data_IF_249846804991
#
_entry.id   IF_249846804991
#
_cell.length_a   1.000
_cell.length_b   1.000
_cell.length_c   1.000
_cell.angle_alpha   90.00
_cell.angle_beta   90.00
_cell.angle_gamma   90.00
#
_symmetry.space_group_name_H-M   'P 1'
#
loop_
_entity.id
_entity.type
_entity.pdbx_description
1 polymer ?
#
# COMPACT_ATOMS: atom_id res chain seq x y z
N UNK A 1 30.62 -4.33 29.08
CA UNK A 1 29.48 -4.29 29.29
C UNK A 1 28.25 -3.30 28.45
N UNK A 2 27.89 -3.50 26.96
CA UNK A 2 27.26 -2.20 26.88
C UNK A 2 25.10 -2.80 27.04
N UNK A 3 25.13 -1.72 27.82
CA UNK A 3 23.37 -1.68 28.53
C UNK A 3 22.85 -0.57 27.25
N UNK A 4 21.65 -2.27 26.69
CA UNK A 4 20.54 -1.98 25.45
C UNK A 4 19.72 -0.93 26.52
N UNK A 5 19.45 0.44 25.94
CA UNK A 5 18.63 1.45 26.29
C UNK A 5 17.13 1.06 25.26
N UNK A 6 16.29 1.03 26.28
CA UNK A 6 14.74 0.61 25.50
C UNK A 6 14.16 1.97 25.91
N UNK A 7 13.33 2.43 24.80
CA UNK A 7 12.36 3.23 24.90
C UNK A 7 11.14 2.80 25.68
N UNK A 8 10.57 3.04 26.59
CA UNK A 8 9.36 3.19 27.17
C UNK A 8 8.67 4.48 26.98
N UNK A 9 7.35 3.69 26.30
CA UNK A 9 6.37 5.18 26.47
C UNK A 9 5.28 5.04 27.27
N UNK A 10 4.54 6.00 27.94
CA UNK A 10 3.69 6.15 29.43
C UNK A 10 2.28 5.46 28.92
N UNK A 11 1.59 5.34 29.94
CA UNK A 11 0.40 4.50 29.66
C UNK A 11 -0.49 5.90 28.49
N UNK A 12 -1.03 5.47 27.93
CA UNK A 12 -2.32 6.18 26.66
C UNK A 12 -1.37 6.82 25.71
N UNK A 13 0.11 6.48 25.34
CA UNK A 13 1.13 7.26 24.46
C UNK A 13 0.07 7.28 22.78
N UNK A 14 -0.01 7.65 22.28
CA UNK A 14 -0.02 7.27 20.91
C UNK A 14 1.15 7.51 19.76
N UNK A 15 0.76 6.94 19.01
CA UNK A 15 1.99 8.02 17.24
C UNK A 15 0.43 8.07 16.39
N UNK A 16 0.73 8.91 15.28
CA UNK A 16 -0.15 9.58 13.87
C UNK A 16 0.79 9.56 13.05
N UNK A 17 0.43 8.84 12.16
CA UNK A 17 1.25 8.74 10.88
C UNK A 17 0.20 9.91 10.02
N UNK A 18 0.63 10.86 9.52
CA UNK A 18 -0.41 11.51 8.49
C UNK A 18 0.67 11.65 7.56
N UNK A 19 0.15 11.42 5.77
CA UNK A 19 0.34 11.74 4.69
C UNK A 19 -0.07 12.61 3.32
N UNK A 20 -0.16 13.50 2.71
CA UNK A 20 -1.27 14.07 1.91
C UNK A 20 -0.64 13.69 0.54
N UNK A 21 -1.29 13.38 -0.59
CA UNK A 21 -1.05 13.19 -2.33
C UNK A 21 -1.93 14.30 -2.61
N UNK A 22 -1.02 14.93 -3.29
CA UNK A 22 -1.64 16.06 -4.27
C UNK A 22 -1.23 15.60 -6.03
N UNK A 23 -2.64 15.17 -6.31
CA UNK A 23 -2.73 14.96 -8.10
C UNK A 23 -3.50 16.40 -8.70
N UNK A 24 -2.51 16.97 -9.76
CA UNK A 24 -2.67 17.88 -10.35
C UNK A 24 -3.95 17.70 -11.28
N UNK A 25 -5.15 18.23 -11.68
CA UNK A 25 -5.84 17.46 -12.70
C UNK A 25 -5.45 18.12 -14.06
N UNK A 26 -5.67 17.32 -15.28
CA UNK A 26 -5.61 18.09 -16.29
C UNK A 26 -6.36 18.53 -17.13
N UNK A 27 -7.07 19.85 -16.90
CA UNK A 27 -7.96 20.53 -17.34
C UNK A 27 -7.80 21.61 -18.26
N UNK A 28 -8.21 21.91 -19.15
CA UNK A 28 -8.29 22.95 -20.20
C UNK A 28 -8.42 24.27 -19.39
N UNK A 29 -7.28 25.41 -19.72
CA UNK A 29 -7.11 26.89 -18.81
C UNK A 29 -8.03 26.86 -17.57
N UNK A 30 -7.63 25.27 -17.36
CA UNK A 30 -7.76 25.69 -15.37
C UNK A 30 -6.92 24.54 -14.39
N UNK A 31 -6.51 25.23 -13.47
CA UNK A 31 -5.44 24.53 -12.73
C UNK A 31 -6.46 24.36 -11.22
N UNK A 32 -6.09 22.52 -11.48
CA UNK A 32 -7.48 22.54 -10.29
C UNK A 32 -6.07 21.37 -9.60
N UNK A 33 -6.31 20.97 -8.66
CA UNK A 33 -5.42 20.22 -7.60
C UNK A 33 -6.50 19.10 -7.16
N UNK A 34 -6.08 17.83 -6.58
CA UNK A 34 -6.73 16.93 -6.24
C UNK A 34 -6.03 16.56 -4.50
N UNK A 35 -6.39 16.38 -3.57
CA UNK A 35 -5.59 16.74 -2.43
C UNK A 35 -6.34 15.15 -1.88
N UNK A 36 -5.51 13.93 -1.55
CA UNK A 36 -5.92 13.08 -1.00
C UNK A 36 -5.00 13.06 0.60
N UNK A 37 -5.98 12.83 1.84
CA UNK A 37 -5.37 13.27 3.12
C UNK A 37 -5.23 11.55 4.07
N UNK A 38 -3.63 11.17 4.18
CA UNK A 38 -4.03 9.94 4.73
C UNK A 38 -3.61 9.96 6.49
N UNK A 39 -4.39 9.52 7.41
CA UNK A 39 -4.08 9.72 9.03
C UNK A 39 -4.22 8.06 9.31
N UNK A 40 -3.52 8.11 10.48
CA UNK A 40 -3.30 6.74 10.76
C UNK A 40 -2.40 6.54 12.17
N UNK A 41 -3.72 7.07 13.01
CA UNK A 41 -3.32 7.10 14.50
C UNK A 41 -2.72 5.57 15.16
N UNK A 42 -2.01 5.08 15.87
CA UNK A 42 -1.49 3.71 16.56
C UNK A 42 -1.32 4.07 18.17
N UNK A 43 -1.61 3.10 18.87
CA UNK A 43 -1.63 2.84 20.68
C UNK A 43 -0.11 2.63 20.25
N UNK A 44 0.89 3.13 21.14
CA UNK A 44 1.92 2.95 21.61
C UNK A 44 1.89 1.67 22.56
N UNK A 45 2.62 0.68 22.87
CA UNK A 45 3.15 -0.52 23.72
C UNK A 45 3.47 0.41 24.76
N UNK A 46 2.61 0.17 25.85
CA UNK A 46 3.27 0.95 27.72
C UNK A 46 3.93 -0.44 28.32
N UNK A 47 3.52 -1.39 28.04
CA UNK A 47 3.80 -2.82 28.94
C UNK A 47 5.44 -3.32 28.84
N UNK A 48 6.20 -3.05 29.63
CA UNK A 48 7.71 -3.88 30.04
C UNK A 48 7.41 -5.41 30.30
N UNK A 49 6.75 -5.69 29.83
CA UNK A 49 7.02 -7.17 29.58
C UNK A 49 6.50 -7.85 28.41
N UNK A 50 6.92 -6.79 27.36
CA UNK A 50 6.91 -7.41 26.15
C UNK A 50 8.48 -7.80 25.50
N UNK A 51 8.30 -9.06 25.84
CA UNK A 51 9.06 -9.81 25.17
C UNK A 51 9.56 -10.29 23.71
N UNK A 52 8.11 -9.73 23.08
CA UNK A 52 7.75 -10.10 21.46
C UNK A 52 7.21 -8.72 21.48
N UNK A 53 8.25 -7.85 21.00
CA UNK A 53 7.91 -6.38 20.23
C UNK A 53 7.82 -7.22 19.39
N UNK A 54 7.92 -7.93 18.26
CA UNK A 54 7.29 -8.24 17.06
C UNK A 54 5.85 -8.72 16.85
N UNK A 55 5.45 -9.43 18.10
CA UNK A 55 3.91 -9.33 18.30
C UNK A 55 3.10 -8.70 18.07
N UNK A 56 3.59 -7.58 18.85
CA UNK A 56 2.84 -6.55 18.98
C UNK A 56 2.47 -5.32 18.17
N UNK A 57 3.84 -5.37 17.03
CA UNK A 57 3.75 -4.63 15.67
C UNK A 57 2.76 -5.74 14.81
N UNK A 58 2.68 -7.46 14.46
CA UNK A 58 2.18 -7.97 14.25
C UNK A 58 0.40 -7.91 13.87
N UNK A 59 -0.13 -7.48 15.03
CA UNK A 59 -1.32 -7.48 15.03
C UNK A 59 -1.85 -6.34 14.62
N UNK A 60 -1.12 -5.11 14.77
CA UNK A 60 -1.31 -3.65 14.65
C UNK A 60 -0.81 -3.37 13.52
N UNK A 61 -0.11 -3.83 12.99
CA UNK A 61 0.77 -3.35 11.65
C UNK A 61 -0.72 -3.04 10.35
N UNK A 62 -0.69 -1.93 9.12
CA UNK A 62 -1.01 -2.12 7.58
C UNK A 62 -0.72 -2.99 7.43
N UNK A 63 -1.57 -4.42 7.27
CA UNK A 63 -1.82 -5.40 6.35
C UNK A 63 -2.30 -4.88 5.03
N UNK A 64 -1.54 -6.21 4.47
CA UNK A 64 -2.54 -5.99 2.33
C UNK A 64 -3.50 -6.24 2.05
N UNK A 65 -4.07 -7.00 3.01
CA UNK A 65 -5.26 -6.80 2.86
C UNK A 65 -6.31 -6.29 3.16
N UNK A 66 -6.04 -5.12 4.49
CA UNK A 66 -6.55 -3.78 4.51
C UNK A 66 -6.26 -2.88 3.74
N UNK A 67 -5.05 -2.86 2.68
CA UNK A 67 -4.88 -1.64 1.80
C UNK A 67 -5.70 -2.59 1.01
N UNK A 68 -5.40 -3.58 0.79
CA UNK A 68 -6.04 -3.82 -0.71
C UNK A 68 -7.70 -4.26 -1.09
N UNK A 69 -8.24 -3.77 0.48
CA UNK A 69 -9.94 -3.76 0.85
C UNK A 69 -10.32 -2.14 0.35
N UNK A 70 -9.45 -1.74 1.02
CA UNK A 70 -9.30 0.25 1.09
C UNK A 70 -9.18 0.74 -0.86
N UNK A 71 -8.08 0.24 -1.56
CA UNK A 71 -7.99 0.05 -3.49
C UNK A 71 -9.33 -0.30 -3.90
N UNK A 72 -9.78 -1.49 -3.27
CA UNK A 72 -11.10 -2.10 -4.26
C UNK A 72 -12.19 -1.13 -3.91
N UNK A 73 -12.64 -0.91 -2.63
CA UNK A 73 -13.87 0.05 -2.46
C UNK A 73 -13.63 1.49 -3.44
N UNK A 74 -12.44 1.83 -3.15
CA UNK A 74 -12.59 3.39 -4.02
C UNK A 74 -12.34 3.15 -5.11
N UNK A 75 -11.95 1.97 -6.09
CA UNK A 75 -12.02 2.01 -7.43
C UNK A 75 -13.31 1.58 -7.46
N UNK A 76 -14.49 0.77 -6.72
CA UNK A 76 -15.63 1.00 -7.35
C UNK A 76 -16.53 1.97 -7.09
N UNK A 77 -16.07 2.45 -5.91
CA UNK A 77 -16.92 3.74 -5.52
C UNK A 77 -16.37 5.06 -6.84
N UNK A 78 -15.43 4.72 -7.59
CA UNK A 78 -15.21 5.36 -8.77
C UNK A 78 -15.63 4.89 -10.19
N UNK A 79 -16.37 3.61 -10.31
CA UNK A 79 -17.19 3.14 -11.37
C UNK A 79 -16.17 2.23 -11.92
N UNK A 80 -15.14 1.61 -11.22
CA UNK A 80 -14.23 0.58 -11.94
C UNK A 80 -14.32 -0.87 -11.31
N UNK A 81 -14.24 -1.90 -11.51
CA UNK A 81 -14.15 -3.11 -11.25
C UNK A 81 -13.31 -3.54 -10.03
N UNK A 82 -13.26 -2.77 -8.74
CA UNK A 82 -11.94 -2.83 -8.17
C UNK A 82 -11.44 -4.30 -7.79
N UNK A 83 -11.82 -5.29 -7.60
CA UNK A 83 -10.96 -6.43 -7.65
C UNK A 83 -10.07 -7.09 -9.29
N UNK A 84 -11.15 -6.63 -9.84
CA UNK A 84 -9.97 -6.82 -11.38
C UNK A 84 -8.98 -5.71 -11.74
N UNK A 85 -9.56 -4.22 -11.39
CA UNK A 85 -8.29 -3.64 -10.98
C UNK A 85 -7.63 -4.05 -10.20
N UNK A 86 -7.65 -4.30 -9.26
CA UNK A 86 -6.37 -4.40 -8.66
C UNK A 86 -5.44 -5.50 -8.38
N UNK A 87 -5.96 -6.58 -9.09
CA UNK A 87 -5.05 -8.15 -9.66
C UNK A 87 -4.42 -7.26 -10.88
N UNK A 88 -5.04 -6.21 -11.81
CA UNK A 88 -4.00 -5.71 -12.96
C UNK A 88 -3.30 -4.75 -11.87
N UNK A 89 -3.27 -4.47 -11.10
CA UNK A 89 -2.17 -3.77 -10.66
C UNK A 89 -1.14 -4.50 -9.93
N UNK A 90 -1.43 -5.57 -9.48
CA UNK A 90 -0.61 -6.23 -9.26
C UNK A 90 0.24 -6.83 -10.14
N UNK A 91 -0.26 -7.59 -11.34
CA UNK A 91 0.48 -8.00 -12.08
C UNK A 91 1.22 -7.46 -12.81
N UNK A 92 0.74 -5.85 -12.76
CA UNK A 92 1.67 -4.60 -13.71
C UNK A 92 2.80 -4.50 -12.81
N UNK A 93 2.87 -4.77 -11.62
CA UNK A 93 3.49 -4.28 -10.69
C UNK A 93 4.98 -5.37 -10.63
N UNK A 94 4.39 -6.70 -10.20
CA UNK A 94 5.36 -7.77 -10.52
C UNK A 94 5.78 -7.77 -12.03
N UNK A 95 5.82 -7.43 -13.09
CA UNK A 95 6.14 -7.27 -13.96
C UNK A 95 7.27 -6.18 -14.08
N UNK A 96 7.20 -5.27 -13.33
CA UNK A 96 8.00 -3.66 -13.51
C UNK A 96 8.84 -3.89 -13.05
N UNK A 97 10.14 -3.24 -13.55
CA UNK A 97 11.34 -2.49 -12.58
C UNK A 97 10.90 -1.43 -11.42
N UNK A 98 10.71 -1.68 -10.42
CA UNK A 98 11.00 -0.74 -9.53
C UNK A 98 11.88 0.04 -9.39
N UNK A 99 12.95 -0.19 -9.93
CA UNK A 99 14.56 -0.12 -9.28
C UNK A 99 15.35 1.42 -10.10
N UNK A 100 14.11 2.38 -10.39
CA UNK A 100 14.77 3.79 -10.79
C UNK A 100 13.78 4.80 -9.85
N UNK A 101 12.67 4.69 -9.30
CA UNK A 101 11.60 5.50 -8.91
C UNK A 101 11.39 5.71 -7.24
N UNK A 102 13.33 5.29 -6.59
CA UNK A 102 13.18 5.65 -4.97
C UNK A 102 12.04 5.66 -3.98
N UNK A 103 12.06 6.07 -2.93
CA UNK A 103 11.21 5.45 -2.11
C UNK A 103 9.80 5.36 -2.27
N UNK A 104 8.99 5.91 -3.76
CA UNK A 104 7.55 5.60 -4.10
C UNK A 104 8.00 4.20 -4.73
N UNK A 105 8.93 4.38 -5.52
CA UNK A 105 9.10 2.66 -6.14
C UNK A 105 9.03 1.71 -4.80
N UNK A 106 9.74 1.71 -4.14
CA UNK A 106 9.81 0.65 -2.66
C UNK A 106 8.86 0.93 -1.95
N UNK A 107 7.90 1.67 -1.62
CA UNK A 107 6.63 1.99 -1.52
C UNK A 107 5.79 0.41 -2.28
N UNK A 108 5.49 1.30 -3.40
CA UNK A 108 4.64 0.14 -4.32
C UNK A 108 4.95 -1.13 -4.51
N UNK A 109 6.22 -1.39 -4.77
CA UNK A 109 6.75 -2.73 -4.82
C UNK A 109 6.73 -3.52 -3.46
N UNK A 110 6.58 -2.62 -2.32
CA UNK A 110 5.80 -3.58 -0.99
C UNK A 110 4.37 -3.35 -0.95
N UNK A 111 3.60 -2.38 -1.61
CA UNK A 111 2.10 -2.78 -1.47
C UNK A 111 1.74 -3.70 -2.42
N UNK A 112 2.44 -4.32 -3.78
CA UNK A 112 1.97 -4.69 -5.01
C UNK A 112 2.55 -6.14 -5.68
N UNK A 113 3.54 -6.18 -4.70
CA UNK A 113 4.40 -7.20 -4.96
C UNK A 113 4.18 -8.41 -3.93
N UNK A 114 3.60 -9.09 -3.22
CA UNK A 114 2.97 -9.89 -2.45
C UNK A 114 4.49 -10.76 -1.71
N UNK A 115 5.38 -11.33 -2.55
CA UNK A 115 6.25 -12.03 -2.46
C UNK A 115 7.29 -11.70 -2.18
N UNK A 116 7.74 -9.85 -2.01
CA UNK A 116 8.76 -9.34 -1.94
C UNK A 116 8.39 -8.73 0.03
N UNK A 117 7.59 -9.66 0.27
CA UNK A 117 7.47 -9.50 2.15
C UNK A 117 7.15 -10.82 3.02
N UNK A 118 6.84 -10.13 4.13
CA UNK A 118 5.50 -11.49 4.78
C UNK A 118 4.50 -12.06 4.06
N UNK A 119 4.70 -13.34 4.26
CA UNK A 119 2.97 -13.60 3.83
C UNK A 119 2.24 -13.69 4.82
N UNK A 120 1.06 -13.12 3.96
CA UNK A 120 0.03 -12.54 4.62
C UNK A 120 -1.13 -14.16 4.81
N UNK A 121 -1.37 -15.16 4.04
CA UNK A 121 -2.39 -15.77 3.39
C UNK A 121 -3.28 -15.12 2.80
N UNK A 122 -3.04 -14.88 1.53
CA UNK A 122 -3.30 -13.49 0.61
C UNK A 122 -4.24 -14.62 0.02
N UNK A 123 -5.66 -14.42 -0.81
CA UNK A 123 -6.38 -15.05 -1.73
C UNK A 123 -5.51 -15.78 -2.93
N UNK A 124 -5.71 -16.59 -3.54
CA UNK A 124 -4.96 -17.27 -4.32
C UNK A 124 -4.92 -16.34 -5.67
N UNK A 125 -6.06 -15.66 -5.65
CA UNK A 125 -5.86 -14.71 -7.37
C UNK A 125 -4.85 -13.84 -7.39
N UNK A 126 -4.28 -13.43 -5.89
CA UNK A 126 -3.95 -12.31 -5.62
C UNK A 126 -2.73 -13.13 -5.97
N UNK A 127 -1.83 -14.38 -5.72
CA UNK A 127 -0.55 -14.74 -6.18
C UNK A 127 -0.67 -15.40 -7.47
N UNK A 128 -1.77 -15.47 -8.16
CA UNK A 128 -2.08 -16.24 -9.45
C UNK A 128 -1.50 -14.94 -10.33
N UNK A 129 -1.92 -13.51 -9.93
CA UNK A 129 -1.83 -12.25 -10.60
C UNK A 129 -0.13 -11.72 -10.29
N UNK A 130 0.50 -12.16 -9.63
CA UNK A 130 1.68 -11.64 -9.42
C UNK A 130 2.45 -12.47 -9.91
N UNK A 131 2.58 -13.63 -10.65
CA UNK A 131 3.19 -14.82 -10.89
C UNK A 131 3.03 -14.72 -12.72
N UNK A 132 2.10 -13.80 -12.76
CA UNK A 132 1.72 -14.19 -14.48
C UNK A 132 2.72 -13.22 -15.15
N UNK A 133 2.81 -13.78 -16.09
CA UNK A 133 3.92 -13.07 -17.32
C UNK A 133 3.10 -12.10 -17.86
N UNK A 134 2.07 -12.10 -18.20
CA UNK A 134 1.19 -11.32 -19.61
C UNK A 134 -0.09 -10.58 -18.58
N UNK A 135 -0.26 -9.64 -18.22
CA UNK A 135 -1.02 -8.95 -18.16
C UNK A 135 -2.38 -8.35 -18.34
N UNK A 136 -2.42 -8.86 -19.72
CA UNK A 136 -3.36 -8.45 -20.56
C UNK A 136 -4.74 -8.88 -20.57
N UNK A 137 -5.05 -10.06 -20.07
CA UNK A 137 -6.12 -10.61 -19.59
C UNK A 137 -7.02 -9.82 -18.65
N UNK A 138 -6.03 -8.83 -17.45
CA UNK A 138 -6.89 -7.80 -16.80
C UNK A 138 -7.09 -6.16 -17.75
N UNK A 139 -6.54 -5.98 -18.73
CA UNK A 139 -6.81 -5.30 -19.08
C UNK A 139 -8.23 -4.92 -19.83
N UNK A 140 -8.64 -6.12 -20.33
CA UNK A 140 -9.94 -6.00 -20.65
C UNK A 140 -10.70 -5.63 -19.98
N UNK A 141 -10.55 -6.21 -18.31
CA UNK A 141 -11.82 -6.37 -17.13
C UNK A 141 -11.44 -4.88 -16.79
N UNK A 142 -10.65 -4.49 -16.68
CA UNK A 142 -9.90 -2.77 -15.82
C UNK A 142 -9.43 -2.35 -17.33
N UNK A 143 -10.14 -1.21 -17.12
CA UNK A 143 -9.52 -0.38 -18.72
C UNK A 143 -8.82 0.86 -17.97
N UNK A 144 -8.74 0.84 -16.80
CA UNK A 144 -7.42 2.24 -15.95
C UNK A 144 -6.28 1.36 -15.93
N UNK A 145 -4.77 2.01 -15.48
CA UNK A 145 -3.74 1.28 -14.93
C UNK A 145 -3.39 2.46 -13.38
N UNK A 146 -3.48 1.67 -12.43
CA UNK A 146 -3.47 2.29 -11.37
C UNK A 146 -2.04 2.89 -10.99
N UNK A 147 -1.14 1.74 -11.80
CA UNK A 147 0.43 2.56 -11.37
C UNK A 147 0.79 3.33 -13.12
N UNK A 148 0.22 3.83 -13.85
CA UNK A 148 0.44 4.57 -14.94
C UNK A 148 -0.53 6.28 -14.57
N UNK A 149 -1.00 6.17 -13.57
CA UNK A 149 -1.73 7.29 -13.05
C UNK A 149 -0.56 7.76 -11.91
N UNK A 150 0.06 6.94 -11.43
CA UNK A 150 1.60 7.04 -10.74
C UNK A 150 2.77 7.72 -11.38
N UNK A 151 3.06 6.89 -12.49
CA UNK A 151 4.03 7.15 -13.11
C UNK A 151 4.34 8.44 -14.09
N UNK A 152 2.58 9.42 -14.33
CA UNK A 152 2.83 10.60 -14.80
C UNK A 152 3.36 11.75 -14.45
N UNK A 153 3.58 11.43 -12.91
CA UNK A 153 4.07 12.33 -12.18
C UNK A 153 5.26 11.88 -11.11
N UNK A 154 5.73 11.52 -11.79
CA UNK A 154 7.39 10.89 -11.11
C UNK A 154 8.70 11.04 -12.22
#
# INVERSE_FOLDING_TARGET
MRHIRAINFPQGSGTGIFFAIGVPLDIPDKSVSLSFYFEANYRLPDDNNVTNVEEYFHEKGMTRKLVYDVIQNKLEGAGYPGRSCLLRAICEAASSSFNENGLIGDILRVLFVPSSSRNEDLPEDITIAEYEKNCTNYNNKCPMSLLDLISHYT
#
